data_IF_483916168089
#
_entry.id   IF_483916168089
#
_cell.length_a   1.000
_cell.length_b   1.000
_cell.length_c   1.000
_cell.angle_alpha   90.00
_cell.angle_beta   90.00
_cell.angle_gamma   90.00
#
_symmetry.space_group_name_H-M   'P 1'
#
loop_
_entity.id
_entity.type
_entity.pdbx_description
1 polymer ?
#
# COMPACT_ATOMS: atom_id res chain seq x y z
N UNK A 1 -13.88 -24.41 61.02
CA UNK A 1 -12.78 -24.74 60.45
C UNK A 1 -12.63 -25.79 60.33
N UNK A 2 -11.45 -25.69 58.37
CA UNK A 2 -11.77 -26.97 57.82
C UNK A 2 -13.51 -26.89 56.98
N UNK A 3 -13.29 -26.62 56.45
CA UNK A 3 -13.93 -26.56 54.62
C UNK A 3 -13.76 -25.61 53.99
N UNK A 4 -12.25 -24.71 53.95
CA UNK A 4 -12.01 -23.14 52.54
C UNK A 4 -10.62 -24.37 52.20
N UNK A 5 -10.47 -24.04 50.78
CA UNK A 5 -9.95 -24.09 49.85
C UNK A 5 -10.08 -25.48 49.18
N UNK A 6 -10.82 -25.69 48.10
CA UNK A 6 -10.50 -26.04 46.53
C UNK A 6 -11.76 -25.70 45.61
N UNK A 7 -11.30 -25.30 44.19
CA UNK A 7 -11.94 -24.64 43.77
C UNK A 7 -12.89 -23.02 42.88
N UNK A 8 -10.97 -22.28 43.36
CA UNK A 8 -10.71 -21.26 42.30
C UNK A 8 -10.67 -21.24 40.93
N UNK A 9 -11.58 -21.75 40.38
CA UNK A 9 -11.21 -21.78 38.82
C UNK A 9 -11.58 -20.30 38.53
N UNK A 10 -10.92 -19.77 37.83
CA UNK A 10 -11.44 -18.17 37.44
C UNK A 10 -12.53 -18.40 36.31
N UNK A 11 -13.58 -18.06 36.91
CA UNK A 11 -15.07 -17.89 36.59
C UNK A 11 -15.22 -16.79 36.20
N UNK A 12 -14.70 -15.94 34.56
CA UNK A 12 -15.26 -14.50 34.70
C UNK A 12 -17.30 -14.44 34.20
N UNK A 13 -17.67 -14.16 35.30
CA UNK A 13 -19.06 -13.82 35.16
C UNK A 13 -19.55 -12.61 34.33
N UNK A 14 -19.94 -12.59 33.52
CA UNK A 14 -20.78 -11.24 32.85
C UNK A 14 -22.17 -11.88 33.65
N UNK A 15 -22.03 -11.36 34.65
CA UNK A 15 -23.24 -10.89 35.62
C UNK A 15 -23.23 -9.15 36.73
N UNK A 16 -23.16 -8.10 36.12
CA UNK A 16 -23.07 -7.31 37.18
C UNK A 16 -24.51 -7.33 38.12
N UNK A 17 -24.42 -8.05 39.53
CA UNK A 17 -25.44 -7.97 40.12
C UNK A 17 -25.62 -6.75 40.72
N UNK A 18 -26.43 -6.37 39.96
CA UNK A 18 -26.89 -4.46 40.67
C UNK A 18 -27.85 -4.54 41.96
N UNK A 19 -27.19 -4.56 43.30
CA UNK A 19 -27.77 -4.49 44.76
C UNK A 19 -28.21 -3.29 44.59
N UNK A 20 -29.61 -3.21 44.05
CA UNK A 20 -30.34 -1.21 43.90
C UNK A 20 -30.73 -1.35 45.46
N UNK A 21 -30.27 -1.30 47.15
CA UNK A 21 -31.42 -0.97 48.27
C UNK A 21 -32.14 0.20 47.97
N UNK A 22 -33.64 -0.08 47.42
CA UNK A 22 -34.51 0.95 47.77
C UNK A 22 -35.10 0.68 49.52
N UNK A 23 -35.35 1.94 49.48
CA UNK A 23 -35.40 2.38 51.10
C UNK A 23 -36.88 1.65 52.06
N UNK A 24 -37.08 0.30 51.03
CA UNK A 24 -38.20 -0.26 51.22
C UNK A 24 -38.24 -1.88 51.07
N UNK A 25 -37.01 -2.32 51.77
CA UNK A 25 -37.06 -3.60 52.65
C UNK A 25 -37.41 -5.06 52.12
N UNK A 26 -37.96 -5.13 50.65
CA UNK A 26 -38.65 -6.18 49.61
C UNK A 26 -37.57 -6.61 48.51
N UNK A 27 -37.12 -7.44 48.41
CA UNK A 27 -36.38 -8.24 47.17
C UNK A 27 -37.38 -8.62 46.28
N UNK A 28 -37.79 -8.00 44.95
CA UNK A 28 -38.64 -8.22 43.86
C UNK A 28 -37.16 -9.10 42.81
N UNK A 29 -37.41 -9.74 42.49
CA UNK A 29 -36.18 -10.30 41.39
C UNK A 29 -36.43 -9.02 40.12
N UNK A 30 -35.60 -8.37 40.37
CA UNK A 30 -34.98 -7.73 39.14
C UNK A 30 -35.00 -8.69 37.39
N UNK A 31 -35.93 -8.53 36.48
CA UNK A 31 -35.69 -8.81 35.47
C UNK A 31 -34.26 -9.05 34.84
N UNK A 32 -34.15 -10.40 34.98
CA UNK A 32 -33.00 -11.45 33.93
C UNK A 32 -32.89 -10.87 32.55
N UNK A 33 -31.98 -9.93 32.82
CA UNK A 33 -31.62 -9.95 30.87
C UNK A 33 -30.60 -11.06 30.83
N UNK A 34 -30.84 -11.82 30.07
CA UNK A 34 -29.61 -13.09 29.68
C UNK A 34 -28.74 -12.95 28.62
N UNK A 35 -27.92 -12.09 29.75
CA UNK A 35 -26.24 -11.96 29.10
C UNK A 35 -26.25 -13.05 28.98
N UNK A 36 -25.26 -13.87 27.70
CA UNK A 36 -24.92 -14.63 27.68
C UNK A 36 -23.65 -14.79 27.89
N UNK A 37 -22.87 -15.70 28.74
CA UNK A 37 -22.09 -15.85 30.28
C UNK A 37 -21.00 -16.27 29.24
N UNK A 38 -20.10 -15.32 28.34
CA UNK A 38 -18.90 -16.51 27.80
C UNK A 38 -17.86 -17.28 28.71
N UNK A 39 -18.14 -18.30 28.14
CA UNK A 39 -17.14 -19.27 29.10
C UNK A 39 -15.62 -18.95 29.68
N UNK A 40 -15.04 -18.66 31.46
CA UNK A 40 -14.04 -17.93 31.42
C UNK A 40 -13.18 -18.65 30.34
N UNK A 41 -12.94 -19.68 29.93
CA UNK A 41 -11.36 -20.48 29.10
C UNK A 41 -11.72 -19.02 27.54
N UNK A 42 -13.02 -18.89 26.94
CA UNK A 42 -12.82 -18.23 25.89
C UNK A 42 -12.50 -16.52 26.02
N UNK A 43 -13.11 -16.09 26.93
CA UNK A 43 -12.18 -15.08 27.69
C UNK A 43 -11.08 -14.51 27.54
N UNK A 44 -10.34 -15.51 27.94
CA UNK A 44 -8.83 -15.99 28.45
C UNK A 44 -8.39 -16.30 26.76
N UNK A 45 -8.76 -16.83 25.87
CA UNK A 45 -8.77 -17.16 24.57
C UNK A 45 -8.13 -15.57 23.95
N UNK A 46 -9.76 -15.04 23.85
CA UNK A 46 -9.71 -13.33 22.97
C UNK A 46 -8.89 -12.50 23.70
N UNK A 47 -8.40 -12.55 24.84
CA UNK A 47 -7.10 -11.86 25.52
C UNK A 47 -6.08 -11.98 24.74
N UNK A 48 -5.68 -12.89 24.91
CA UNK A 48 -4.28 -13.50 24.21
C UNK A 48 -3.95 -13.24 22.56
N UNK A 49 -5.07 -13.26 22.11
CA UNK A 49 -5.35 -13.37 20.93
C UNK A 49 -5.77 -11.56 20.28
N UNK A 50 -6.72 -11.14 21.41
CA UNK A 50 -6.62 -9.40 21.16
C UNK A 50 -4.80 -8.45 21.55
N UNK A 51 -3.97 -9.51 22.77
CA UNK A 51 -2.62 -8.63 22.75
C UNK A 51 -2.12 -8.85 21.97
N UNK A 52 -1.86 -10.28 21.31
CA UNK A 52 -1.13 -10.64 20.14
C UNK A 52 -1.44 -9.78 18.82
N UNK A 53 -2.51 -9.48 18.60
CA UNK A 53 -3.07 -8.40 17.78
C UNK A 53 -2.08 -7.15 17.89
N UNK A 54 -2.22 -6.71 19.16
CA UNK A 54 -1.88 -5.25 18.97
C UNK A 54 0.31 -5.29 19.27
N UNK A 55 0.17 -6.47 19.95
CA UNK A 55 1.90 -6.73 19.84
C UNK A 55 2.74 -6.53 18.50
N UNK A 56 1.75 -7.23 17.34
CA UNK A 56 1.75 -7.63 15.71
C UNK A 56 1.65 -5.98 15.07
N UNK A 57 0.60 -5.35 15.31
CA UNK A 57 0.21 -4.35 15.06
C UNK A 57 1.55 -3.32 15.17
N UNK A 58 1.85 -2.86 16.52
CA UNK A 58 2.85 -1.87 16.74
C UNK A 58 4.21 -2.44 16.51
N UNK A 59 4.86 -3.41 16.92
CA UNK A 59 5.89 -3.96 16.57
C UNK A 59 5.90 -3.79 15.38
N UNK A 60 5.25 -4.15 14.32
CA UNK A 60 5.81 -4.34 12.90
C UNK A 60 5.52 -3.05 12.23
N UNK A 61 4.63 -2.22 12.31
CA UNK A 61 4.59 -0.44 11.96
C UNK A 61 5.72 -0.12 12.51
N UNK A 62 5.80 -0.13 14.02
CA UNK A 62 7.00 0.72 14.57
C UNK A 62 8.98 0.01 13.88
N UNK A 63 8.67 -1.31 13.62
CA UNK A 63 10.01 -1.75 12.17
C UNK A 63 9.57 -0.41 11.48
N UNK A 64 8.69 -0.65 10.67
CA UNK A 64 8.65 -0.25 9.26
C UNK A 64 9.18 1.69 9.78
N UNK A 65 8.60 2.24 10.53
CA UNK A 65 8.93 3.34 10.82
C UNK A 65 10.26 3.78 11.12
N UNK A 66 10.66 2.63 11.99
CA UNK A 66 12.22 2.50 12.06
C UNK A 66 13.39 2.27 10.91
N UNK A 67 12.80 1.70 10.01
CA UNK A 67 13.36 1.58 8.54
C UNK A 67 13.88 2.58 7.79
N UNK A 68 12.73 3.96 7.85
CA UNK A 68 12.55 4.56 7.43
C UNK A 68 14.01 5.70 7.97
N UNK A 69 13.50 5.73 8.93
CA UNK A 69 14.53 6.81 10.18
C UNK A 69 16.22 6.07 9.52
N UNK A 70 16.79 4.44 9.70
CA UNK A 70 17.86 4.10 9.85
C UNK A 70 18.55 4.39 8.37
N UNK A 71 17.55 3.83 7.02
CA UNK A 71 18.04 3.65 5.81
C UNK A 71 17.49 4.85 4.83
N UNK A 72 18.44 5.55 4.82
CA UNK A 72 18.35 6.84 3.95
C UNK A 72 17.85 6.39 2.47
N UNK A 73 18.26 5.33 1.75
CA UNK A 73 17.98 4.83 0.59
C UNK A 73 16.08 4.93 0.19
N UNK A 74 15.71 4.60 1.50
CA UNK A 74 13.93 4.64 1.77
C UNK A 74 13.23 6.04 1.57
N UNK A 75 14.14 6.85 1.89
CA UNK A 75 13.31 8.38 2.01
C UNK A 75 13.08 9.07 0.34
N UNK A 76 12.49 8.25 -0.74
CA UNK A 76 12.01 8.61 -1.51
C UNK A 76 10.57 9.01 -1.82
N UNK A 77 10.16 9.55 -2.38
CA UNK A 77 8.62 10.88 -2.65
C UNK A 77 7.62 9.57 -2.31
N UNK A 78 7.87 8.18 -3.60
CA UNK A 78 6.68 7.38 -3.27
C UNK A 78 6.80 6.18 -1.94
N UNK A 79 7.87 6.47 -1.15
CA UNK A 79 7.83 5.54 0.16
C UNK A 79 7.27 6.72 1.48
N UNK A 80 7.17 7.77 1.40
CA UNK A 80 6.85 8.59 2.30
C UNK A 80 4.83 7.95 2.79
N UNK A 81 4.53 7.53 1.47
CA UNK A 81 2.83 7.26 1.40
C UNK A 81 2.72 6.20 2.63
N UNK A 82 4.31 5.12 2.63
CA UNK A 82 4.02 3.73 3.07
C UNK A 82 4.23 4.20 4.76
N UNK A 83 5.46 5.05 4.75
CA UNK A 83 5.66 5.71 6.28
C UNK A 83 4.48 6.42 6.73
N UNK A 84 3.55 6.98 5.87
CA UNK A 84 2.23 7.79 6.77
C UNK A 84 1.05 7.04 7.06
N UNK A 85 1.12 5.69 6.19
CA UNK A 85 0.51 4.68 6.64
C UNK A 85 0.99 3.62 7.36
N UNK A 86 2.48 3.72 7.94
CA UNK A 86 2.89 2.87 8.99
C UNK A 86 2.66 3.65 10.20
N UNK A 87 2.32 5.31 10.30
CA UNK A 87 2.19 5.71 11.54
C UNK A 87 0.38 5.74 11.96
N UNK A 88 -0.43 5.81 10.61
CA UNK A 88 -1.36 5.53 11.27
C UNK A 88 -1.85 4.31 11.77
N UNK A 89 -1.56 3.08 11.21
CA UNK A 89 -1.70 1.58 11.41
C UNK A 89 -1.27 1.51 12.81
N UNK A 90 0.40 1.87 13.09
CA UNK A 90 0.82 2.27 14.87
C UNK A 90 -0.25 3.27 15.53
N UNK A 91 -0.71 4.06 14.89
CA UNK A 91 -1.55 4.41 16.51
C UNK A 91 -2.66 3.69 16.55
N UNK A 92 -3.59 3.25 15.66
CA UNK A 92 -4.71 1.69 16.18
C UNK A 92 -3.96 1.33 16.62
N UNK A 93 -2.80 0.11 17.05
CA UNK A 93 -2.38 -0.73 17.68
C UNK A 93 -2.51 0.25 19.04
N UNK A 94 -1.56 0.89 18.84
CA UNK A 94 -0.95 1.68 20.61
C UNK A 94 -2.04 2.64 21.15
N UNK A 95 -3.12 3.02 20.44
CA UNK A 95 -4.05 3.85 21.14
C UNK A 95 -5.97 3.11 21.05
N UNK A 96 -6.06 2.65 20.14
CA UNK A 96 -7.59 1.96 19.55
C UNK A 96 -8.27 1.19 20.01
N UNK A 97 -6.81 0.09 19.95
CA UNK A 97 -7.06 -1.60 20.09
C UNK A 97 -6.64 -1.43 21.62
N UNK A 98 -5.96 -1.16 22.24
CA UNK A 98 -6.00 -1.17 24.10
C UNK A 98 -7.05 -0.65 24.66
N UNK A 99 -7.69 0.72 24.06
CA UNK A 99 -9.00 1.19 24.98
C UNK A 99 -9.72 0.54 24.57
N UNK A 100 -10.16 -0.50 23.32
CA UNK A 100 -11.23 -1.34 23.25
C UNK A 100 -11.03 -2.72 24.24
N UNK A 101 -9.85 -3.03 24.36
CA UNK A 101 -9.82 -4.21 24.95
C UNK A 101 -10.91 -4.48 26.14
N UNK A 102 -10.66 -3.77 27.08
CA UNK A 102 -11.19 -4.01 28.82
C UNK A 102 -13.01 -3.35 27.92
N UNK A 103 -13.69 -2.37 26.87
CA UNK A 103 -14.82 -2.62 26.62
C UNK A 103 -15.08 -4.02 26.30
N UNK A 104 -14.77 -4.72 25.60
CA UNK A 104 -15.02 -6.09 24.95
C UNK A 104 -14.97 -7.15 26.15
N UNK A 105 -14.26 -6.97 26.85
CA UNK A 105 -13.80 -7.94 27.78
C UNK A 105 -14.88 -8.01 28.40
N UNK A 106 -15.33 -6.30 29.38
CA UNK A 106 -16.21 -6.54 30.46
C UNK A 106 -18.06 -5.82 30.11
N UNK A 107 -18.30 -5.72 28.39
CA UNK A 107 -19.11 -5.57 27.78
C UNK A 107 -19.87 -4.10 28.54
N UNK A 108 -19.28 -3.32 28.91
CA UNK A 108 -19.14 -2.51 29.54
C UNK A 108 -18.42 -1.29 29.38
N UNK A 109 -18.84 0.07 28.67
CA UNK A 109 -18.05 1.28 28.73
C UNK A 109 -17.42 2.06 29.87
N UNK A 110 -16.37 1.80 30.58
CA UNK A 110 -15.94 2.53 32.26
C UNK A 110 -15.25 3.81 31.81
N UNK A 111 -15.02 4.08 30.97
CA UNK A 111 -14.07 5.39 30.59
C UNK A 111 -14.68 6.52 30.65
N UNK A 112 -15.90 6.31 30.75
CA UNK A 112 -16.78 7.92 31.01
C UNK A 112 -16.93 8.85 29.25
N UNK A 113 -17.96 9.20 29.29
CA UNK A 113 -18.32 10.21 27.58
C UNK A 113 -17.27 10.84 26.81
N UNK A 114 -16.47 11.35 27.68
CA UNK A 114 -15.18 11.91 26.85
C UNK A 114 -14.07 11.20 26.46
N UNK A 115 -13.91 10.22 27.23
CA UNK A 115 -12.72 9.28 26.28
C UNK A 115 -13.67 8.01 25.28
N UNK A 116 -14.71 8.04 25.37
CA UNK A 116 -15.18 7.67 24.12
C UNK A 116 -15.53 8.34 23.33
N UNK A 117 -15.92 9.39 23.16
CA UNK A 117 -15.87 10.66 22.36
C UNK A 117 -14.68 10.15 21.27
N UNK A 118 -13.21 10.58 22.25
CA UNK A 118 -12.02 11.06 21.76
C UNK A 118 -11.73 9.33 21.26
N UNK A 119 -12.28 8.53 21.60
CA UNK A 119 -11.75 6.84 21.03
C UNK A 119 -12.33 6.78 19.60
N UNK A 120 -13.58 7.01 19.78
CA UNK A 120 -14.69 7.07 18.75
C UNK A 120 -14.01 8.26 17.06
N UNK A 121 -13.44 9.24 17.67
CA UNK A 121 -13.16 10.23 16.57
C UNK A 121 -11.39 9.99 15.96
N UNK A 122 -10.91 8.91 16.92
CA UNK A 122 -9.53 8.44 16.58
C UNK A 122 -9.26 7.54 16.05
N UNK A 123 -10.48 6.77 16.21
CA UNK A 123 -10.30 5.03 15.57
C UNK A 123 -10.95 5.25 13.78
N UNK A 124 -12.05 5.99 14.05
CA UNK A 124 -12.68 6.52 12.64
C UNK A 124 -11.69 7.39 11.99
N UNK A 125 -11.33 8.54 12.56
CA UNK A 125 -10.13 8.78 11.27
C UNK A 125 -9.13 8.15 11.13
N UNK A 126 -8.37 7.49 11.60
CA UNK A 126 -7.58 6.34 11.53
C UNK A 126 -7.48 5.18 10.60
N UNK A 127 -8.48 4.84 10.84
CA UNK A 127 -9.57 3.76 9.69
C UNK A 127 -9.78 4.56 8.25
N UNK A 128 -10.35 5.15 8.32
CA UNK A 128 -10.40 6.03 7.06
C UNK A 128 -9.23 6.91 6.45
N UNK A 129 -8.42 7.08 7.09
CA UNK A 129 -6.85 7.82 6.47
C UNK A 129 -5.90 6.32 6.40
N UNK A 130 -6.20 5.16 6.72
CA UNK A 130 -5.82 3.92 6.35
C UNK A 130 -6.00 3.69 4.84
N UNK A 131 -7.21 3.79 4.79
CA UNK A 131 -7.82 3.21 3.34
C UNK A 131 -7.34 4.20 2.50
N UNK A 132 -7.46 5.64 2.39
CA UNK A 132 -7.20 6.75 2.01
C UNK A 132 -5.75 6.99 1.17
N UNK A 133 -4.90 6.28 2.38
CA UNK A 133 -3.58 6.08 2.19
C UNK A 133 -3.87 5.03 1.41
N UNK A 134 -4.21 4.02 1.20
CA UNK A 134 -4.09 2.86 0.07
C UNK A 134 -4.34 2.90 -1.16
N UNK A 135 -4.92 3.81 -1.67
CA UNK A 135 -5.94 4.86 -2.61
C UNK A 135 -5.33 5.57 -3.20
N UNK A 136 -3.99 6.46 -2.14
CA UNK A 136 -3.46 7.36 -2.50
C UNK A 136 -2.01 6.77 -2.81
N UNK A 137 -1.66 5.52 -2.53
CA UNK A 137 -0.36 4.43 -3.17
C UNK A 137 -0.82 4.13 -4.40
N UNK A 138 -1.95 3.51 -4.48
CA UNK A 138 -2.66 2.69 -6.16
C UNK A 138 -2.10 3.90 -7.23
N UNK A 139 -3.02 4.91 -6.70
CA UNK A 139 -3.13 6.43 -7.69
C UNK A 139 -1.39 6.75 -7.92
N UNK A 140 -1.00 6.43 -6.89
CA UNK A 140 0.80 7.46 -6.68
C UNK A 140 1.54 6.41 -8.27
N UNK A 141 1.39 4.65 -7.99
CA UNK A 141 1.73 3.92 -8.69
C UNK A 141 1.20 4.11 -10.06
N UNK A 142 0.29 4.12 -10.43
CA UNK A 142 -0.50 4.40 -11.28
C UNK A 142 -0.07 5.68 -12.24
N UNK A 143 -0.11 6.30 -11.79
CA UNK A 143 1.08 7.46 -12.62
C UNK A 143 2.12 7.50 -12.75
N UNK A 144 3.26 6.47 -12.06
CA UNK A 144 4.73 6.37 -11.87
C UNK A 144 4.36 5.20 -13.09
N UNK A 145 3.74 4.64 -13.65
CA UNK A 145 3.57 3.71 -14.78
C UNK A 145 3.17 4.29 -16.01
N UNK A 146 1.78 5.01 -16.10
CA UNK A 146 1.48 5.51 -16.93
C UNK A 146 2.11 7.04 -17.52
N UNK A 147 2.41 7.69 -16.27
CA UNK A 147 3.02 8.73 -17.04
C UNK A 147 4.41 9.21 -16.74
N UNK A 148 5.49 8.12 -17.07
CA UNK A 148 6.36 7.91 -16.18
C UNK A 148 7.22 9.50 -16.92
N UNK A 149 7.03 10.08 -18.03
CA UNK A 149 8.00 11.26 -18.16
C UNK A 149 7.61 12.62 -16.87
N UNK A 150 6.17 13.02 -17.12
CA UNK A 150 5.63 13.79 -16.11
C UNK A 150 5.57 13.45 -14.65
N UNK A 151 6.00 12.27 -13.99
CA UNK A 151 6.45 11.87 -13.05
C UNK A 151 7.06 12.57 -12.40
N UNK A 152 8.45 11.35 -13.41
CA UNK A 152 10.03 12.24 -13.61
C UNK A 152 10.11 13.47 -12.81
N UNK A 153 9.54 14.23 -13.30
CA UNK A 153 9.97 15.67 -13.77
C UNK A 153 9.35 16.42 -12.31
N UNK A 154 8.37 15.80 -11.75
CA UNK A 154 7.72 16.16 -10.25
C UNK A 154 8.58 15.38 -8.69
N UNK A 155 9.23 14.68 -8.97
CA UNK A 155 10.14 13.49 -8.31
C UNK A 155 10.58 14.22 -7.28
N UNK A 156 10.99 15.74 -7.42
CA UNK A 156 11.81 16.70 -6.21
C UNK A 156 11.08 16.95 -5.58
N UNK A 157 9.55 17.26 -6.11
CA UNK A 157 8.68 17.90 -5.10
C UNK A 157 7.83 17.37 -3.64
N UNK A 158 8.81 17.09 -3.11
CA UNK A 158 8.34 16.62 -1.36
C UNK A 158 7.30 17.14 -0.52
N UNK A 159 6.84 18.70 -0.96
CA UNK A 159 6.42 19.14 -0.63
C UNK A 159 4.92 18.85 -1.59
N UNK A 160 4.62 18.77 -2.50
CA UNK A 160 3.41 17.63 -3.02
C UNK A 160 2.81 16.59 -2.34
N UNK A 161 3.93 15.76 -2.53
CA UNK A 161 3.93 14.63 -1.69
C UNK A 161 3.17 14.93 0.12
N UNK A 162 3.65 15.87 0.84
CA UNK A 162 3.53 16.03 2.13
C UNK A 162 2.00 16.82 2.09
N UNK A 163 1.43 17.47 0.99
CA UNK A 163 0.56 18.10 0.64
C UNK A 163 -0.52 16.86 0.04
N UNK A 164 -0.45 16.15 -0.45
CA UNK A 164 -1.81 14.44 -0.75
C UNK A 164 -1.99 14.07 0.85
N UNK A 165 -0.50 13.72 1.77
CA UNK A 165 -0.58 13.18 2.83
C UNK A 165 -1.59 14.25 3.84
N UNK A 166 -1.43 15.52 4.05
CA UNK A 166 -2.11 16.07 4.92
C UNK A 166 -4.07 16.15 4.14
N UNK A 167 -4.06 16.26 3.07
CA UNK A 167 -5.07 15.90 2.42
C UNK A 167 -6.09 14.56 2.88
N UNK A 168 -5.36 13.74 2.93
CA UNK A 168 -5.73 12.81 3.77
C UNK A 168 -6.31 12.65 4.66
N UNK A 169 -5.69 13.10 5.87
CA UNK A 169 -5.98 13.59 7.55
C UNK A 169 -7.21 14.19 7.16
N UNK A 170 -7.01 15.03 6.79
CA UNK A 170 -8.37 16.21 6.30
C UNK A 170 -9.28 15.93 5.77
N UNK A 171 -9.55 15.24 5.01
CA UNK A 171 -10.70 15.01 4.15
C UNK A 171 -11.40 13.04 5.36
N UNK A 172 -10.41 12.49 5.55
CA UNK A 172 -11.31 11.74 6.40
C UNK A 172 -11.69 12.10 8.17
N UNK A 173 -10.80 12.94 8.73
CA UNK A 173 -11.41 13.92 9.51
C UNK A 173 -12.82 14.16 9.35
N UNK A 174 -12.90 15.07 8.03
CA UNK A 174 -14.11 15.80 7.87
C UNK A 174 -14.97 14.83 7.49
N UNK A 175 -15.07 13.48 7.20
CA UNK A 175 -15.99 12.67 7.05
C UNK A 175 -16.99 12.49 8.43
N UNK A 176 -16.57 12.08 9.23
CA UNK A 176 -16.84 11.56 10.59
C UNK A 176 -16.72 12.35 11.89
N UNK A 177 -15.23 12.78 11.62
CA UNK A 177 -15.06 13.82 13.15
C UNK A 177 -16.13 14.93 13.46
N UNK A 178 -16.43 16.14 12.71
CA UNK A 178 -17.65 16.35 12.68
C UNK A 178 -18.96 15.89 13.34
N UNK A 179 -19.40 14.69 12.71
CA UNK A 179 -20.40 14.04 12.65
C UNK A 179 -20.25 13.77 14.43
N UNK A 180 -19.15 12.82 15.03
CA UNK A 180 -18.95 12.35 15.88
C UNK A 180 -19.15 13.35 17.22
N UNK A 181 -18.65 14.46 16.84
CA UNK A 181 -18.42 15.47 18.23
C UNK A 181 -19.51 15.95 17.97
N UNK A 182 -20.69 16.72 17.16
CA UNK A 182 -21.55 17.63 16.98
C UNK A 182 -22.79 16.83 16.85
N UNK A 183 -22.79 15.94 16.77
CA UNK A 183 -24.29 14.76 16.87
C UNK A 183 -25.21 15.45 18.01
N UNK A 184 -25.21 14.53 19.35
CA UNK A 184 -25.41 15.42 20.48
C UNK A 184 -25.80 16.68 20.63
N UNK A 185 -25.06 17.84 19.79
CA UNK A 185 -25.13 19.05 20.10
C UNK A 185 -26.22 19.38 19.19
N UNK A 186 -26.89 18.95 17.70
CA UNK A 186 -27.65 19.33 17.15
C UNK A 186 -29.01 18.56 17.07
N UNK A 187 -28.74 17.11 17.77
CA UNK A 187 -30.18 16.16 18.43
C UNK A 187 -30.74 16.96 19.84
N UNK A 188 -29.69 17.33 20.80
CA UNK A 188 -30.21 17.80 22.07
C UNK A 188 -30.30 16.70 22.70
N UNK A 189 -30.18 15.09 22.74
CA UNK A 189 -30.39 14.34 23.49
C UNK A 189 -29.20 13.28 22.73
N UNK A 190 -28.93 12.77 23.99
CA UNK A 190 -27.77 11.36 24.10
C UNK A 190 -28.35 10.41 23.52
N UNK A 191 -28.72 9.57 22.53
CA UNK A 191 -29.23 8.44 22.37
C UNK A 191 -28.52 7.22 22.79
N UNK A 192 -27.16 7.53 22.98
CA UNK A 192 -26.12 6.49 23.55
C UNK A 192 -26.38 6.34 25.09
N UNK A 193 -26.68 5.25 25.50
CA UNK A 193 -26.16 4.51 27.20
C UNK A 193 -25.16 4.91 27.67
N UNK A 194 -24.74 5.27 28.84
CA UNK A 194 -23.81 5.45 29.69
C UNK A 194 -22.66 4.37 29.82
N UNK A 195 -23.25 2.99 29.34
CA UNK A 195 -22.53 1.77 29.43
C UNK A 195 -21.94 1.21 28.72
N UNK A 196 -22.81 2.03 27.22
CA UNK A 196 -21.90 1.63 25.69
C UNK A 196 -21.05 2.93 25.14
N UNK A 197 -20.47 2.40 23.79
CA UNK A 197 -19.13 3.49 23.28
C UNK A 197 -19.58 3.19 21.80
N UNK A 198 -20.70 3.61 20.95
CA UNK A 198 -20.93 3.27 20.15
C UNK A 198 -21.15 4.83 19.25
N UNK A 199 -20.82 5.38 18.05
CA UNK A 199 -21.06 6.39 17.27
C UNK A 199 -22.71 6.73 17.21
N UNK A 200 -22.88 8.05 17.48
CA UNK A 200 -24.66 8.19 17.62
C UNK A 200 -25.24 8.01 16.41
N UNK A 201 -24.30 8.25 15.02
CA UNK A 201 -24.95 8.38 13.92
C UNK A 201 -25.36 6.71 13.55
N UNK A 202 -25.14 6.01 14.07
CA UNK A 202 -25.00 4.18 14.19
C UNK A 202 -26.81 3.67 13.88
N UNK A 203 -27.46 4.54 14.54
CA UNK A 203 -28.92 4.23 14.10
C UNK A 203 -29.54 4.75 12.66
N UNK A 204 -28.60 6.03 11.94
CA UNK A 204 -28.67 6.10 10.84
C UNK A 204 -28.76 5.74 9.68
N UNK A 205 -29.59 5.40 9.06
CA UNK A 205 -29.55 4.50 7.47
C UNK A 205 -28.86 5.13 6.81
N UNK A 206 -29.05 6.54 6.41
CA UNK A 206 -28.77 6.77 5.43
C UNK A 206 -26.77 7.34 5.61
N UNK A 207 -26.92 7.69 6.76
CA UNK A 207 -25.34 7.74 7.23
C UNK A 207 -24.16 6.39 6.63
N UNK A 208 -24.89 5.56 7.17
CA UNK A 208 -24.47 3.97 7.04
C UNK A 208 -24.45 3.89 5.73
N UNK A 209 -25.37 4.40 4.42
CA UNK A 209 -25.24 3.93 3.29
C UNK A 209 -23.96 4.38 2.44
N UNK A 210 -24.07 6.06 3.09
CA UNK A 210 -23.11 6.75 2.15
C UNK A 210 -21.81 6.95 2.88
N UNK A 211 -21.53 6.62 4.19
CA UNK A 211 -20.17 6.15 4.67
C UNK A 211 -19.95 4.38 4.03
N UNK A 212 -20.54 3.51 3.67
CA UNK A 212 -20.25 2.42 2.80
C UNK A 212 -19.78 2.72 1.66
N UNK A 213 -20.18 4.27 1.15
CA UNK A 213 -19.90 4.45 -0.28
C UNK A 213 -18.53 4.86 -0.43
N UNK A 214 -18.35 5.77 0.78
CA UNK A 214 -16.70 6.33 0.75
C UNK A 214 -15.71 5.69 1.29
N UNK A 215 -16.02 4.95 1.75
CA UNK A 215 -14.85 3.86 2.85
C UNK A 215 -15.06 2.55 1.77
N UNK A 216 -15.68 1.97 1.53
CA UNK A 216 -15.69 0.76 0.83
C UNK A 216 -15.40 0.99 -1.11
N UNK A 217 -17.10 1.20 -1.37
CA UNK A 217 -16.90 1.21 -2.92
C UNK A 217 -16.31 1.82 -3.59
N UNK A 218 -15.86 3.10 -3.00
CA UNK A 218 -15.02 4.32 -3.63
C UNK A 218 -13.67 4.03 -3.86
N UNK A 219 -13.26 3.77 -2.59
CA UNK A 219 -11.60 3.43 -2.31
C UNK A 219 -11.76 1.53 -3.29
N UNK A 220 -12.14 0.88 -3.19
CA UNK A 220 -12.26 -0.21 -4.03
C UNK A 220 -12.03 -0.28 -5.51
N UNK A 221 -13.63 0.55 -5.55
CA UNK A 221 -13.24 0.45 -7.27
C UNK A 221 -11.66 1.83 -7.87
N UNK A 222 -11.70 2.68 -7.27
CA UNK A 222 -10.50 3.56 -7.28
C UNK A 222 -9.22 2.27 -7.78
N UNK A 223 -9.24 1.57 -6.30
CA UNK A 223 -7.99 0.78 -6.72
C UNK A 223 -7.84 0.00 -7.55
N UNK A 224 -9.00 -0.97 -7.62
CA UNK A 224 -9.44 -1.86 -8.35
C UNK A 224 -9.12 -1.10 -10.10
N UNK A 225 -9.41 -0.44 -10.29
CA UNK A 225 -9.52 0.47 -11.51
C UNK A 225 -7.65 1.27 -11.75
N UNK A 226 -6.63 1.82 -11.20
CA UNK A 226 -5.46 1.72 -11.05
C UNK A 226 -4.61 0.68 -11.41
N UNK A 227 -5.09 -0.35 -10.37
CA UNK A 227 -4.17 -1.38 -10.64
C UNK A 227 -4.47 -2.37 -12.12
N UNK A 228 -5.90 -2.62 -12.33
CA UNK A 228 -6.34 -3.13 -13.74
C UNK A 228 -5.57 -2.18 -15.13
N UNK A 229 -5.69 -0.89 -15.00
CA UNK A 229 -4.88 0.07 -15.79
C UNK A 229 -3.71 -0.13 -15.95
N UNK A 230 -2.73 -0.49 -14.74
CA UNK A 230 -1.01 -0.77 -14.32
C UNK A 230 -1.29 -1.81 -15.51
N UNK A 231 -1.74 -3.00 -14.83
CA UNK A 231 -1.41 -4.63 -15.56
C UNK A 231 -2.05 -4.42 -17.07
N UNK A 232 -2.92 -3.72 -17.67
CA UNK A 232 -3.42 -3.95 -19.23
C UNK A 232 -2.50 -2.71 -19.84
N UNK A 233 -1.75 -1.69 -19.28
CA UNK A 233 -0.26 -1.14 -19.61
C UNK A 233 1.03 -1.77 -19.98
N UNK A 234 1.30 -2.70 -18.79
CA UNK A 234 2.60 -3.57 -18.79
C UNK A 234 1.85 -4.59 -19.72
N UNK A 235 0.88 -5.27 -20.19
CA UNK A 235 0.33 -6.22 -20.83
C UNK A 235 0.88 -5.87 -22.18
N UNK A 236 0.36 -4.53 -22.66
CA UNK A 236 0.14 -3.81 -23.87
C UNK A 236 1.57 -3.84 -23.92
N UNK A 237 2.64 -2.77 -23.46
CA UNK A 237 3.57 -2.97 -23.53
C UNK A 237 4.92 -4.11 -23.62
N UNK A 238 4.47 -5.42 -23.14
CA UNK A 238 5.00 -6.65 -23.51
C UNK A 238 4.83 -7.08 -24.73
N UNK A 239 3.46 -7.21 -25.43
CA UNK A 239 2.66 -7.64 -26.57
C UNK A 239 3.52 -6.66 -27.95
N UNK A 240 3.58 -5.26 -27.67
CA UNK A 240 4.28 -4.19 -28.74
C UNK A 240 5.95 -5.15 -28.95
N UNK A 241 6.57 -4.96 -27.67
CA UNK A 241 8.13 -5.54 -27.52
C UNK A 241 8.20 -6.80 -27.99
N UNK A 242 7.43 -7.58 -28.18
CA UNK A 242 7.25 -9.09 -28.95
C UNK A 242 6.93 -8.73 -30.46
N UNK A 243 6.06 -7.47 -30.92
CA UNK A 243 6.00 -7.36 -32.24
C UNK A 243 6.93 -7.24 -32.84
N UNK A 244 7.58 -6.11 -32.26
CA UNK A 244 8.93 -4.99 -32.69
C UNK A 244 9.99 -6.51 -33.15
N UNK A 245 9.67 -7.18 -32.06
CA UNK A 245 11.31 -8.29 -32.42
C UNK A 245 10.88 -9.35 -33.67
N UNK A 246 9.39 -9.99 -33.91
CA UNK A 246 9.06 -10.49 -34.96
C UNK A 246 9.43 -9.22 -36.02
N UNK A 247 9.02 -7.89 -36.00
CA UNK A 247 9.04 -7.39 -37.06
C UNK A 247 10.66 -7.24 -37.38
N UNK A 248 11.53 -6.85 -36.81
CA UNK A 248 13.02 -6.74 -36.73
C UNK A 248 13.11 -8.65 -37.27
N UNK A 249 12.81 -9.75 -37.19
CA UNK A 249 13.49 -10.48 -37.00
C UNK A 249 13.26 -10.65 -38.84
N UNK A 250 11.88 -10.56 -39.29
CA UNK A 250 11.27 -10.72 -40.58
C UNK A 250 12.30 -9.77 -41.53
N UNK A 251 12.35 -8.49 -40.88
CA UNK A 251 13.33 -7.54 -41.24
C UNK A 251 14.93 -8.20 -42.61
N UNK A 252 15.75 -8.77 -41.33
CA UNK A 252 16.80 -9.03 -41.39
C UNK A 252 16.74 -10.40 -42.05
N UNK A 253 15.68 -11.21 -41.97
CA UNK A 253 16.07 -12.58 -42.91
C UNK A 253 15.48 -11.91 -44.36
N UNK A 254 14.71 -10.90 -44.59
CA UNK A 254 14.58 -10.35 -46.21
C UNK A 254 15.97 -10.27 -46.51
N UNK A 255 16.87 -9.05 -45.79
CA UNK A 255 17.98 -8.66 -45.98
C UNK A 255 18.85 -10.16 -46.53
N UNK A 256 19.26 -10.85 -45.48
CA UNK A 256 19.76 -11.73 -45.75
C UNK A 256 19.73 -12.53 -47.41
N UNK A 257 18.53 -12.64 -47.53
CA UNK A 257 18.31 -13.64 -48.69
C UNK A 257 18.41 -12.78 -49.72
N UNK A 258 18.47 -11.20 -49.95
CA UNK A 258 18.83 -10.49 -50.80
C UNK A 258 20.73 -10.30 -50.96
N UNK A 259 21.28 -10.72 -50.30
CA UNK A 259 22.67 -10.54 -50.27
C UNK A 259 23.33 -12.31 -50.09
N UNK A 260 22.62 -13.16 -50.61
CA UNK A 260 23.03 -14.38 -50.95
C UNK A 260 22.30 -14.65 -52.61
N UNK A 261 21.35 -14.04 -53.09
CA UNK A 261 21.26 -13.87 -54.49
C UNK A 261 21.82 -12.68 -55.18
N UNK A 262 22.90 -12.69 -56.18
CA UNK A 262 23.54 -11.72 -56.94
C UNK A 262 22.82 -10.21 -56.96
N UNK A 263 23.87 -9.33 -56.63
CA UNK A 263 23.70 -7.78 -57.04
C UNK A 263 22.35 -7.28 -57.67
N UNK A 264 22.04 -6.51 -57.11
CA UNK A 264 21.33 -5.45 -57.97
C UNK A 264 20.81 -4.57 -57.06
N UNK A 265 21.60 -3.48 -56.73
CA UNK A 265 21.19 -1.94 -56.51
C UNK A 265 19.60 -1.49 -56.67
N UNK A 266 18.82 -1.59 -56.03
CA UNK A 266 17.90 -0.54 -56.26
C UNK A 266 17.67 0.32 -54.92
N UNK A 267 17.24 1.71 -55.86
CA UNK A 267 17.10 2.68 -54.94
C UNK A 267 15.76 2.51 -54.27
N UNK A 268 15.48 2.62 -52.96
CA UNK A 268 13.83 3.15 -52.45
C UNK A 268 14.03 4.03 -51.85
N UNK A 269 13.12 4.95 -52.91
CA UNK A 269 12.53 6.11 -51.78
C UNK A 269 11.75 6.32 -50.98
N UNK A 270 12.39 6.48 -49.51
CA UNK A 270 11.30 6.47 -48.54
C UNK A 270 10.62 7.62 -48.15
N UNK A 271 9.35 6.63 -48.72
CA UNK A 271 8.02 7.44 -48.08
C UNK A 271 7.92 7.80 -47.26
N UNK A 272 7.44 8.87 -46.81
CA UNK A 272 7.69 9.98 -45.34
C UNK A 272 6.12 9.13 -44.81
N UNK A 273 6.02 8.08 -43.84
CA UNK A 273 5.15 7.83 -43.15
C UNK A 273 4.28 8.99 -42.13
N UNK A 274 4.27 9.90 -42.30
CA UNK A 274 3.45 10.86 -41.16
C UNK A 274 2.74 9.99 -39.68
N UNK A 275 3.17 9.95 -38.63
CA UNK A 275 3.62 9.46 -37.39
C UNK A 275 2.65 10.22 -36.78
N UNK A 276 1.05 10.72 -35.93
CA UNK A 276 1.18 11.71 -35.07
C UNK A 276 2.18 11.88 -34.27
N UNK A 277 2.09 13.39 -33.65
CA UNK A 277 2.58 14.02 -32.74
C UNK A 277 2.58 13.49 -31.25
N UNK A 278 3.36 13.04 -30.45
CA UNK A 278 3.64 13.47 -28.97
C UNK A 278 5.34 13.23 -28.90
N UNK A 279 5.42 14.06 -27.38
CA UNK A 279 6.86 14.76 -27.45
C UNK A 279 8.10 13.96 -26.92
N UNK A 280 9.12 14.27 -27.70
CA UNK A 280 10.53 13.77 -27.27
C UNK A 280 10.93 14.04 -25.97
N UNK A 281 11.25 12.91 -24.74
CA UNK A 281 12.05 12.96 -23.86
C UNK A 281 13.44 13.17 -24.12
N UNK A 282 14.08 14.67 -24.16
CA UNK A 282 15.76 14.39 -24.08
C UNK A 282 16.08 12.97 -23.26
N UNK A 283 17.23 12.28 -23.84
CA UNK A 283 17.44 11.37 -22.72
C UNK A 283 19.22 11.65 -22.61
N UNK A 284 19.09 12.54 -21.35
CA UNK A 284 20.29 13.10 -21.26
C UNK A 284 21.13 11.62 -20.43
N UNK A 285 22.41 11.46 -21.07
CA UNK A 285 23.02 10.22 -20.89
C UNK A 285 24.05 10.51 -19.21
N UNK A 286 23.65 9.62 -18.53
CA UNK A 286 24.91 10.06 -17.08
C UNK A 286 25.45 8.32 -17.10
N UNK A 287 26.92 8.46 -17.13
CA UNK A 287 27.54 7.45 -16.91
C UNK A 287 27.25 6.82 -15.41
N UNK A 288 27.51 5.67 -15.57
CA UNK A 288 27.75 4.97 -14.68
C UNK A 288 28.54 3.73 -14.87
N UNK A 289 30.42 3.87 -13.99
CA UNK A 289 31.52 3.21 -14.24
C UNK A 289 31.07 1.85 -14.17
N UNK A 290 31.58 1.37 -14.84
CA UNK A 290 32.35 -0.03 -15.07
C UNK A 290 32.71 -0.90 -13.67
N UNK A 291 31.79 -2.05 -13.81
CA UNK A 291 32.39 -3.01 -12.36
C UNK A 291 32.52 -4.45 -13.65
N UNK A 292 34.06 -4.51 -13.56
CA UNK A 292 34.38 -5.50 -14.50
C UNK A 292 34.20 -7.20 -13.59
N UNK A 293 33.72 -8.32 -14.58
CA UNK A 293 33.47 -9.53 -14.01
C UNK A 293 33.57 -10.15 -15.37
N UNK A 294 34.26 -11.14 -15.14
CA UNK A 294 35.03 -12.44 -16.34
C UNK A 294 34.35 -13.11 -16.26
N UNK A 295 34.27 -13.54 -17.89
CA UNK A 295 34.30 -15.22 -17.91
C UNK A 295 34.46 -15.35 -19.74
N UNK A 296 35.26 -15.97 -19.72
CA UNK A 296 36.17 -16.65 -20.84
C UNK A 296 34.98 -17.42 -22.00
N UNK A 297 35.41 -17.48 -22.93
CA UNK A 297 35.29 -18.70 -24.27
C UNK A 297 36.25 -18.70 -24.96
N UNK A 298 37.09 -19.38 -25.62
CA UNK A 298 37.75 -18.85 -26.27
C UNK A 298 37.62 -18.53 -28.18
N UNK A 299 38.73 -18.01 -29.11
CA UNK A 299 38.52 -18.04 -30.11
C UNK A 299 38.37 -19.21 -31.97
N UNK A 300 37.98 -18.57 -32.74
CA UNK A 300 39.27 -18.75 -33.44
C UNK A 300 38.87 -17.63 -34.68
N UNK A 301 40.18 -16.28 -35.32
CA UNK A 301 40.92 -16.23 -36.30
C UNK A 301 39.93 -15.47 -37.47
N UNK A 302 40.92 -14.86 -37.72
CA UNK A 302 41.19 -14.04 -39.17
C UNK A 302 40.54 -13.27 -40.13
N UNK A 303 40.47 -12.16 -40.39
CA UNK A 303 40.94 -11.80 -41.37
C UNK A 303 41.27 -10.29 -41.46
N UNK A 304 42.70 -9.87 -41.59
CA UNK A 304 43.53 -8.57 -41.66
C UNK A 304 42.95 -8.23 -42.64
N UNK A 305 42.60 -6.32 -42.74
CA UNK A 305 42.34 -5.95 -44.09
C UNK A 305 42.89 -4.56 -43.41
N UNK A 306 44.28 -4.23 -44.23
CA UNK A 306 44.87 -2.71 -44.24
C UNK A 306 44.01 -1.56 -43.99
N UNK A 307 44.85 -0.75 -43.12
CA UNK A 307 44.86 0.67 -42.88
C UNK A 307 45.93 1.61 -43.62
N UNK A 308 45.11 1.92 -45.32
CA UNK A 308 45.91 2.70 -45.64
C UNK A 308 46.17 4.04 -45.42
N UNK A 309 46.80 4.93 -45.12
CA UNK A 309 46.71 6.09 -44.76
C UNK A 309 46.59 6.84 -45.93
N UNK A 310 45.64 7.33 -46.59
CA UNK A 310 45.77 8.87 -47.33
C UNK A 310 45.61 9.90 -46.46
N UNK A 311 46.44 11.21 -46.69
CA UNK A 311 47.12 12.11 -46.41
C UNK A 311 45.82 13.34 -47.31
N UNK A 312 44.67 13.92 -47.70
CA UNK A 312 44.77 15.18 -48.34
C UNK A 312 43.72 15.94 -47.51
N UNK A 313 44.02 16.96 -47.89
CA UNK A 313 43.45 17.93 -47.49
C UNK A 313 43.65 19.59 -48.14
N UNK A 314 43.32 20.83 -48.55
CA UNK A 314 42.00 20.94 -48.52
C UNK A 314 41.65 22.01 -49.69
N UNK A 315 40.43 22.51 -50.07
CA UNK A 315 39.35 23.12 -50.70
C UNK A 315 38.13 22.74 -51.39
N UNK A 316 37.07 23.27 -51.45
CA UNK A 316 36.56 24.87 -51.50
C UNK A 316 35.14 25.04 -51.03
N UNK A 317 34.51 25.45 -50.40
CA UNK A 317 33.44 26.15 -50.23
C UNK A 317 32.13 25.72 -50.03
N UNK A 318 31.23 25.86 -49.10
CA UNK A 318 29.59 26.10 -49.01
C UNK A 318 28.59 24.98 -49.64
N UNK A 319 27.59 24.37 -48.09
CA UNK A 319 26.38 24.62 -47.74
C UNK A 319 26.65 24.34 -46.14
N UNK A 320 26.65 25.33 -45.33
CA UNK A 320 26.51 25.34 -43.96
C UNK A 320 24.87 24.58 -43.56
N UNK A 321 24.73 23.32 -43.78
CA UNK A 321 23.67 23.12 -42.83
C UNK A 321 24.06 21.33 -42.16
N UNK A 322 24.45 22.24 -40.98
CA UNK A 322 24.95 20.80 -40.27
C UNK A 322 23.72 20.54 -39.47
N UNK A 323 23.43 18.79 -39.95
CA UNK A 323 22.93 18.17 -39.41
C UNK A 323 22.85 17.51 -38.25
N UNK A 324 22.57 18.15 -37.15
CA UNK A 324 22.48 17.36 -35.75
C UNK A 324 21.59 16.13 -35.80
N UNK A 325 21.90 15.26 -36.53
CA UNK A 325 21.86 14.04 -35.95
C UNK A 325 22.42 13.46 -35.06
N UNK A 326 21.92 13.91 -33.87
CA UNK A 326 21.88 12.81 -32.49
C UNK A 326 21.61 11.55 -32.96
N UNK A 327 21.71 10.28 -33.13
CA UNK A 327 21.74 9.10 -33.41
C UNK A 327 21.07 8.90 -31.94
N UNK A 328 19.77 8.94 -31.78
CA UNK A 328 19.10 8.29 -30.88
C UNK A 328 19.58 6.78 -30.55
N UNK A 329 20.23 6.47 -29.32
CA UNK A 329 20.72 5.68 -29.35
C UNK A 329 19.22 4.62 -28.77
N UNK A 330 19.05 3.18 -29.27
CA UNK A 330 17.76 3.05 -28.68
C UNK A 330 18.27 2.23 -27.62
N UNK A 331 17.20 2.23 -26.32
CA UNK A 331 17.84 2.00 -24.78
C UNK A 331 17.74 0.42 -25.46
N UNK A 332 19.04 0.16 -24.96
CA UNK A 332 19.62 -1.85 -24.57
C UNK A 332 18.61 -2.78 -24.40
N UNK A 333 18.33 -4.10 -25.21
CA UNK A 333 17.43 -5.08 -24.76
C UNK A 333 17.07 -5.23 -23.94
N UNK A 334 18.23 -5.49 -22.45
CA UNK A 334 18.63 -6.17 -21.65
C UNK A 334 17.96 -5.07 -20.56
N UNK A 335 18.66 -3.80 -20.95
CA UNK A 335 17.86 -2.59 -19.92
C UNK A 335 16.33 -2.23 -19.69
N UNK A 336 15.42 -2.84 -20.90
CA UNK A 336 14.14 -2.93 -21.28
C UNK A 336 13.60 -4.27 -20.50
N UNK A 337 13.80 -5.64 -21.00
CA UNK A 337 13.60 -6.45 -19.97
C UNK A 337 13.63 -6.76 -17.96
N UNK A 338 14.66 -6.02 -17.95
CA UNK A 338 14.64 -5.64 -16.16
C UNK A 338 13.71 -4.80 -15.47
N UNK A 339 13.41 -3.77 -16.96
CA UNK A 339 12.41 -2.77 -16.21
C UNK A 339 10.77 -3.86 -16.35
N UNK A 340 10.62 -4.38 -17.41
CA UNK A 340 9.38 -4.94 -17.37
C UNK A 340 9.08 -6.41 -16.25
N UNK A 341 9.91 -6.54 -15.92
CA UNK A 341 10.14 -7.96 -15.04
C UNK A 341 9.65 -7.51 -13.93
N UNK A 342 10.33 -6.30 -13.69
CA UNK A 342 9.75 -5.62 -12.34
C UNK A 342 8.61 -4.71 -11.67
N UNK A 343 7.77 -4.15 -13.01
CA UNK A 343 6.68 -3.81 -13.40
C UNK A 343 5.92 -4.92 -13.00
N UNK A 344 6.00 -5.89 -13.86
CA UNK A 344 5.03 -7.45 -13.43
C UNK A 344 5.41 -7.59 -11.84
N UNK A 345 6.31 -7.99 -11.19
CA UNK A 345 6.61 -8.26 -9.53
C UNK A 345 5.72 -6.84 -8.75
N UNK A 346 5.46 -5.75 -9.40
CA UNK A 346 5.41 -4.57 -8.72
C UNK A 346 3.25 -4.52 -8.87
N UNK A 347 3.06 -5.37 -10.26
CA UNK A 347 1.24 -5.55 -10.24
C UNK A 347 1.37 -6.66 -9.83
N UNK A 348 1.81 -7.68 -9.81
CA UNK A 348 1.24 -8.69 -8.77
C UNK A 348 1.09 -7.92 -7.23
N UNK A 349 1.94 -7.39 -6.56
CA UNK A 349 1.90 -7.16 -5.56
C UNK A 349 0.92 -6.10 -4.91
N UNK A 350 0.50 -5.03 -6.09
CA UNK A 350 -0.72 -4.48 -6.29
C UNK A 350 -2.04 -5.13 -6.36
N UNK A 351 -2.36 -6.28 -7.01
CA UNK A 351 -3.28 -7.23 -6.48
C UNK A 351 -3.29 -7.70 -5.91
N UNK A 352 -2.48 -8.56 -4.76
CA UNK A 352 -2.20 -8.64 -3.01
C UNK A 352 -3.17 -7.57 -2.40
N UNK A 353 -2.45 -5.89 -2.89
CA UNK A 353 -3.16 -5.17 -1.79
C UNK A 353 -4.41 -5.00 -1.96
N UNK A 354 -5.54 -5.34 -3.35
CA UNK A 354 -6.70 -5.18 -3.13
C UNK A 354 -7.75 -6.33 -2.83
N UNK A 355 -6.66 -7.61 -3.19
CA UNK A 355 -7.70 -8.93 -2.46
C UNK A 355 -7.66 -8.32 -0.30
N UNK A 356 -6.18 -8.18 -0.18
CA UNK A 356 -6.61 -7.93 1.83
C UNK A 356 -7.55 -6.69 1.85
N UNK A 357 -7.49 -5.59 1.40
CA UNK A 357 -8.26 -4.63 0.85
C UNK A 357 -9.95 -4.97 1.41
N UNK A 358 -10.19 -5.78 0.54
CA UNK A 358 -11.53 -6.69 0.09
C UNK A 358 -12.05 -7.62 1.07
N UNK A 359 -10.67 -8.46 1.56
CA UNK A 359 -11.26 -9.87 2.84
C UNK A 359 -11.39 -8.74 4.22
N UNK A 360 -10.56 -7.31 4.28
CA UNK A 360 -10.66 -6.72 5.53
C UNK A 360 -12.15 -6.14 6.01
N UNK A 361 -12.14 -5.46 4.41
CA UNK A 361 -13.54 -4.25 4.75
C UNK A 361 -14.50 -5.02 4.31
N UNK A 362 -14.67 -5.63 3.29
CA UNK A 362 -16.28 -6.03 3.19
C UNK A 362 -16.74 -6.83 3.81
N UNK A 363 -16.36 -7.63 4.94
CA UNK A 363 -17.50 -7.85 5.54
C UNK A 363 -18.28 -7.18 6.57
N UNK A 364 -17.66 -6.38 6.95
CA UNK A 364 -17.83 -5.08 8.03
C UNK A 364 -18.87 -4.27 6.82
N UNK A 365 -18.32 -3.93 6.15
CA UNK A 365 -19.25 -2.78 5.16
C UNK A 365 -20.59 -3.88 4.51
N UNK A 366 -20.67 -4.89 4.54
CA UNK A 366 -21.53 -5.36 4.34
C UNK A 366 -23.09 -5.41 5.44
N UNK A 367 -22.17 -5.92 6.78
CA UNK A 367 -23.10 -5.76 7.62
C UNK A 367 -23.64 -4.46 8.11
N UNK A 368 -23.16 -3.41 7.58
CA UNK A 368 -23.52 -2.12 8.01
C UNK A 368 -24.49 -1.56 7.12
N UNK A 369 -24.32 -2.16 6.08
CA UNK A 369 -25.48 -2.20 4.29
C UNK A 369 -26.80 -2.79 4.62
N UNK A 370 -26.69 -4.28 5.77
CA UNK A 370 -27.75 -4.94 6.24
C UNK A 370 -28.53 -4.52 7.17
N UNK A 371 -27.21 -3.79 8.11
CA UNK A 371 -28.14 -2.80 9.23
C UNK A 371 -28.95 -1.80 9.13
N UNK A 372 -28.28 -1.21 7.60
CA UNK A 372 -29.13 0.29 6.98
C UNK A 372 -30.83 -0.27 6.37
N UNK A 373 -30.47 -1.86 5.44
CA UNK A 373 -32.04 -2.04 5.34
C UNK A 373 -32.92 -2.29 6.19
N UNK A 374 -32.00 -3.04 7.30
CA UNK A 374 -32.84 -3.80 8.38
C UNK A 374 -33.54 -3.27 9.74
N UNK A 375 -33.48 -1.40 9.63
CA UNK A 375 -33.52 -0.83 10.93
C UNK A 375 -32.80 -1.38 12.19
N UNK A 376 -31.56 -2.10 12.02
CA UNK A 376 -30.96 -2.88 13.13
C UNK A 376 -30.89 -3.83 13.62
N UNK A 377 -32.09 -4.84 13.93
CA UNK A 377 -32.59 -5.98 14.45
C UNK A 377 -32.06 -7.34 13.74
N UNK A 378 -31.70 -7.28 12.22
CA UNK A 378 -31.01 -8.23 11.32
C UNK A 378 -30.09 -9.16 11.96
N UNK A 379 -29.07 -8.54 12.60
CA UNK A 379 -27.81 -9.23 12.97
C UNK A 379 -26.92 -8.68 14.27
N UNK A 380 -26.34 -10.36 15.30
CA UNK A 380 -26.54 -10.08 16.51
C UNK A 380 -25.19 -9.67 16.84
N UNK A 381 -24.77 -8.83 17.47
CA UNK A 381 -23.83 -8.06 18.13
C UNK A 381 -22.54 -8.11 17.56
N UNK A 382 -22.12 -9.55 17.88
CA UNK A 382 -21.14 -10.31 17.77
C UNK A 382 -20.34 -10.40 16.97
N UNK A 383 -21.46 -10.50 15.56
CA UNK A 383 -21.12 -10.32 13.96
C UNK A 383 -20.35 -8.94 13.93
N UNK A 384 -21.11 -8.32 14.03
CA UNK A 384 -20.25 -6.68 14.08
C UNK A 384 -19.20 -7.09 14.56
N UNK A 385 -19.10 -6.98 16.31
CA UNK A 385 -17.66 -7.10 17.17
C UNK A 385 -16.52 -7.99 16.01
N UNK A 386 -16.50 -8.84 15.57
CA UNK A 386 -15.60 -9.81 14.77
C UNK A 386 -15.29 -9.38 13.43
N UNK A 387 -15.80 -9.07 12.71
CA UNK A 387 -15.74 -7.82 11.84
C UNK A 387 -14.90 -6.30 11.76
N UNK A 388 -15.21 -5.84 12.82
CA UNK A 388 -14.49 -5.03 13.67
C UNK A 388 -12.92 -5.29 13.88
N UNK A 389 -13.19 -6.15 14.66
CA UNK A 389 -11.63 -7.22 14.31
C UNK A 389 -11.04 -6.87 13.09
N UNK A 390 -11.67 -7.60 12.03
CA UNK A 390 -11.21 -7.88 11.07
C UNK A 390 -10.92 -6.59 10.12
N UNK A 391 -11.25 -5.42 10.70
CA UNK A 391 -10.62 -4.17 9.66
C UNK A 391 -9.20 -3.67 10.62
N UNK A 392 -9.29 -3.88 12.15
CA UNK A 392 -7.75 -3.73 12.57
C UNK A 392 -6.56 -4.93 12.09
N UNK A 393 -7.37 -6.13 11.89
CA UNK A 393 -6.38 -6.63 10.77
C UNK A 393 -5.70 -6.40 9.75
N UNK A 394 -6.54 -5.39 9.06
CA UNK A 394 -5.70 -4.43 8.05
C UNK A 394 -4.24 -4.00 8.07
N UNK A 395 -4.18 -3.11 9.30
CA UNK A 395 -3.20 -2.97 9.82
C UNK A 395 -1.95 -3.74 10.16
N UNK A 396 -2.36 -4.94 10.77
CA UNK A 396 -1.52 -5.68 11.07
C UNK A 396 -0.38 -6.67 9.80
N UNK A 397 -1.70 -6.36 8.74
CA UNK A 397 -0.81 -7.38 7.52
C UNK A 397 -0.12 -6.10 6.41
N UNK A 398 -0.23 -4.94 6.60
CA UNK A 398 0.52 -3.76 6.25
C UNK A 398 2.22 -3.72 6.39
N UNK A 399 2.46 -4.16 7.57
CA UNK A 399 4.29 -4.35 7.80
C UNK A 399 4.93 -5.75 6.85
N UNK A 400 4.26 -6.40 7.33
CA UNK A 400 4.03 -8.21 6.10
C UNK A 400 4.03 -8.02 4.44
N UNK A 401 3.46 -7.01 3.70
CA UNK A 401 3.08 -6.76 2.72
C UNK A 401 4.46 -5.97 1.95
N UNK A 402 4.96 -4.94 2.47
CA UNK A 402 5.47 -4.45 2.22
C UNK A 402 7.15 -4.99 1.99
N UNK A 403 7.94 -5.73 2.74
CA UNK A 403 8.77 -6.81 2.13
C UNK A 403 8.34 -7.53 0.97
N UNK A 404 7.39 -8.27 1.49
CA UNK A 404 6.93 -9.31 0.10
C UNK A 404 6.96 -8.18 -1.10
N UNK A 405 6.44 -6.87 -1.27
CA UNK A 405 6.12 -6.60 -2.32
C UNK A 405 7.13 -5.83 -3.02
N UNK A 406 8.12 -5.46 -1.84
CA UNK A 406 9.15 -4.32 -2.56
C UNK A 406 10.45 -4.55 -1.85
N UNK A 407 11.19 -4.38 -3.02
CA UNK A 407 12.65 -5.11 -3.07
C UNK A 407 13.55 -4.19 -1.74
N UNK A 408 13.47 -2.75 -1.39
CA UNK A 408 13.98 -1.46 -0.75
C UNK A 408 13.76 -2.13 0.62
N UNK A 409 12.18 -2.45 0.92
CA UNK A 409 11.93 -2.71 2.17
C UNK A 409 12.19 -3.89 2.61
N UNK A 410 12.63 -4.90 1.57
CA UNK A 410 13.21 -5.96 2.14
C UNK A 410 14.58 -5.90 2.35
N UNK A 411 15.55 -5.38 1.62
CA UNK A 411 16.70 -4.75 1.77
C UNK A 411 17.24 -3.68 3.33
N UNK A 412 16.55 -3.02 3.66
CA UNK A 412 16.35 -2.48 5.40
C UNK A 412 16.00 -3.38 6.43
N UNK A 413 14.76 -3.79 6.04
CA UNK A 413 14.60 -5.00 6.79
C UNK A 413 15.62 -5.82 7.23
N UNK A 414 16.54 -6.72 6.26
CA UNK A 414 17.57 -7.15 6.61
C UNK A 414 18.72 -6.95 7.00
N UNK A 415 19.10 -5.03 7.09
CA UNK A 415 19.55 -4.35 7.30
C UNK A 415 19.70 -4.48 9.70
N UNK A 416 18.66 -4.59 9.62
CA UNK A 416 18.22 -3.97 10.96
C UNK A 416 17.94 -5.22 11.64
N UNK A 417 17.46 -6.29 10.95
CA UNK A 417 17.05 -7.90 11.55
C UNK A 417 18.15 -8.82 11.75
N UNK A 418 19.46 -8.90 10.66
CA UNK A 418 20.52 -9.23 10.59
C UNK A 418 21.61 -8.41 9.80
N UNK A 419 22.43 -7.54 10.93
CA UNK A 419 23.29 -6.56 10.85
C UNK A 419 24.36 -7.26 10.50
N UNK A 420 24.78 -9.20 10.69
CA UNK A 420 25.83 -9.37 10.58
C UNK A 420 26.55 -10.19 9.23
N UNK A 421 25.48 -10.00 8.58
CA UNK A 421 25.83 -10.40 7.00
C UNK A 421 26.54 -9.30 5.94
N UNK A 422 26.45 -8.12 6.59
CA UNK A 422 27.14 -6.94 6.09
C UNK A 422 28.84 -6.63 6.42
N UNK A 423 29.25 -6.91 7.53
CA UNK A 423 30.29 -6.57 7.79
C UNK A 423 31.80 -7.48 6.50
N UNK A 424 31.46 -8.01 6.02
CA UNK A 424 31.94 -8.62 4.89
C UNK A 424 32.20 -7.94 3.30
N UNK A 425 31.88 -6.56 3.43
CA UNK A 425 32.81 -6.28 2.13
C UNK A 425 33.74 -4.79 2.34
N UNK A 426 35.17 -5.44 2.66
CA UNK A 426 36.09 -4.63 2.57
C UNK A 426 36.24 -3.28 2.34
N UNK A 427 36.35 -2.17 2.90
CA UNK A 427 36.26 -0.97 1.96
C UNK A 427 37.96 -1.64 1.68
N UNK A 428 38.29 -1.59 -0.12
CA UNK A 428 39.23 -0.81 -0.44
C UNK A 428 39.40 0.42 -1.05
N UNK A 429 39.86 0.92 0.22
CA UNK A 429 40.68 2.95 0.35
C UNK A 429 42.12 2.38 -1.46
N UNK A 430 41.38 3.02 -2.47
CA UNK A 430 41.98 3.09 -3.21
C UNK A 430 43.09 4.36 -2.58
N UNK A 431 43.77 3.92 -2.19
CA UNK A 431 45.13 5.24 -2.14
C UNK A 431 45.99 5.20 -3.01
N UNK A 432 45.52 6.74 -4.04
CA UNK A 432 46.67 7.07 -5.19
C UNK A 432 48.24 7.10 -4.69
N UNK A 433 48.79 6.35 -5.72
CA UNK A 433 50.50 6.64 -5.52
C UNK A 433 50.06 7.07 -7.23
#
# INVERSE_FOLDING_TARGET
MKQVYNECGFILTMSAHILECNSSGNLTPAVSEAGTVLPGYLAVILSVLMVTLVVVVVAGNALVIMAFIVDKSLRNQSNYFFLNLAISDFLVGAFCIPVYIPYNLTGRWMLGKGLCKVWLVMDYLLCTASVFNIVLISYDRFLSVTRAVKYRAQRNMTRQAVFKMLAVWVLAFLLYGPAIIFWESIVGQSVVPAHECHAEFYYTWYFLLSASTFEFFTPFVSVTFFNLSIYLNIHRRTKRGCACVEDEAKAQRITKKHREGGSWSVFFVKTRKVSCSEPTAISAVIEDDDVLSPSSCEEPNNSQIYLQREKFSPNRKNSRLFQHTASCMAPSRRTQGSRLSRDKKIAKSLAIIVCIFAICWAPYTLLMIIRAACSGECVAHYWYEITFWLLWLNSAINPFLYPLCHSSFRRAFSKILCPKRQSVQPQIEAQSC
#
